data_IF_373972990635
#
_entry.id   IF_373972990635
#
_cell.length_a   1.000
_cell.length_b   1.000
_cell.length_c   1.000
_cell.angle_alpha   90.00
_cell.angle_beta   90.00
_cell.angle_gamma   90.00
#
_symmetry.space_group_name_H-M   'P 1'
#
loop_
_entity.id
_entity.type
_entity.pdbx_description
1 polymer ?
#
# COMPACT_ATOMS: atom_id res chain seq x y z
N UNK A 1 -18.24 -1.58 -6.85
CA UNK A 1 -17.41 -2.29 -5.73
C UNK A 1 -16.23 -1.23 -4.77
N UNK A 2 -15.80 -0.53 -5.65
CA UNK A 2 -14.93 0.54 -4.69
C UNK A 2 -15.96 1.47 -4.13
N UNK A 3 -17.04 2.65 -4.75
CA UNK A 3 -17.85 3.16 -4.36
C UNK A 3 -18.21 2.30 -2.80
N UNK A 4 -18.97 1.11 -2.89
CA UNK A 4 -19.29 0.70 -1.27
C UNK A 4 -18.95 -0.07 -0.82
N UNK A 5 -17.57 0.04 -0.80
CA UNK A 5 -16.63 -0.63 -0.23
C UNK A 5 -15.61 0.67 0.64
N UNK A 6 -15.43 1.83 -0.21
CA UNK A 6 -15.09 3.04 0.38
C UNK A 6 -16.42 4.00 1.15
N UNK A 7 -17.90 3.40 0.91
CA UNK A 7 -18.73 3.90 1.92
C UNK A 7 -18.95 2.86 3.31
N UNK A 8 -18.46 2.09 3.21
CA UNK A 8 -18.76 1.23 4.38
C UNK A 8 -17.58 1.60 5.34
N UNK A 9 -16.00 1.69 4.62
CA UNK A 9 -15.00 2.13 5.53
C UNK A 9 -15.07 3.35 5.93
N UNK A 10 -16.05 4.27 5.36
CA UNK A 10 -16.06 5.36 5.93
C UNK A 10 -17.36 5.71 7.03
N UNK A 11 -18.07 4.88 6.94
CA UNK A 11 -19.11 4.39 8.55
C UNK A 11 -18.64 3.66 9.44
N UNK A 12 -17.03 3.10 9.41
CA UNK A 12 -16.27 2.40 10.17
C UNK A 12 -16.44 0.83 10.12
N UNK A 13 -17.46 0.43 9.62
CA UNK A 13 -18.18 -0.78 9.18
C UNK A 13 -16.30 -1.80 8.30
N UNK A 14 -15.40 -1.66 9.16
CA UNK A 14 -13.87 -2.26 8.26
C UNK A 14 -14.26 -3.48 7.57
N UNK A 15 -14.89 -4.65 8.57
CA UNK A 15 -14.92 -6.19 7.98
C UNK A 15 -15.31 -5.82 6.74
N UNK A 16 -16.85 -5.46 6.48
CA UNK A 16 -17.71 -5.18 5.33
C UNK A 16 -17.01 -4.51 4.61
N UNK A 17 -15.98 -3.35 4.64
CA UNK A 17 -14.97 -3.25 3.52
C UNK A 17 -14.01 -3.86 2.97
N UNK A 18 -13.58 -4.33 3.71
CA UNK A 18 -12.49 -5.27 3.47
C UNK A 18 -12.90 -6.75 2.45
N UNK A 19 -14.04 -7.00 2.98
CA UNK A 19 -14.60 -7.97 2.27
C UNK A 19 -15.25 -7.42 0.45
N UNK A 20 -15.72 -6.38 0.55
CA UNK A 20 -15.88 -5.74 -0.63
C UNK A 20 -15.02 -5.78 -1.48
N UNK A 21 -13.61 -5.16 -0.81
CA UNK A 21 -12.37 -4.88 -1.73
C UNK A 21 -11.68 -6.01 -1.84
N UNK A 22 -11.66 -7.12 -1.20
CA UNK A 22 -11.13 -8.36 -1.64
C UNK A 22 -11.59 -9.21 -2.87
N UNK A 23 -13.38 -9.17 -3.04
CA UNK A 23 -13.97 -9.68 -3.86
C UNK A 23 -13.79 -8.96 -5.12
N UNK A 24 -13.82 -7.33 -5.20
CA UNK A 24 -13.24 -6.61 -5.81
C UNK A 24 -11.71 -6.74 -6.61
N UNK A 25 -11.00 -7.03 -5.71
CA UNK A 25 -9.74 -7.64 -6.30
C UNK A 25 -9.49 -8.68 -7.19
N UNK A 26 -10.23 -9.29 -6.83
CA UNK A 26 -10.31 -10.86 -7.29
C UNK A 26 -11.19 -10.70 -8.02
N UNK A 27 -12.09 -9.98 -8.80
CA UNK A 27 -12.62 -9.70 -9.82
C UNK A 27 -11.73 -8.89 -10.94
N UNK A 28 -10.87 -7.74 -9.99
CA UNK A 28 -10.17 -7.31 -11.38
C UNK A 28 -8.93 -6.64 -10.69
N UNK A 29 -8.29 -7.54 -10.60
CA UNK A 29 -6.96 -7.24 -10.00
C UNK A 29 -5.81 -6.57 -10.74
N UNK A 30 -6.03 -5.63 -12.08
CA UNK A 30 -5.71 -5.07 -12.57
C UNK A 30 -5.91 -3.54 -12.37
N UNK A 31 -7.07 -3.63 -11.39
CA UNK A 31 -7.66 -2.18 -11.61
C UNK A 31 -7.34 -1.40 -9.79
N UNK A 32 -5.75 -0.34 -10.32
CA UNK A 32 -5.19 0.00 -9.12
C UNK A 32 -6.14 0.52 -7.92
N UNK A 33 -6.83 1.42 -8.48
CA UNK A 33 -7.75 2.33 -7.36
C UNK A 33 -8.73 1.58 -6.40
N UNK A 34 -8.74 0.20 -6.67
CA UNK A 34 -9.17 -0.40 -5.49
C UNK A 34 -7.73 -0.87 -4.58
N UNK A 35 -6.39 -1.32 -4.84
CA UNK A 35 -5.31 -0.95 -4.15
C UNK A 35 -5.27 -0.03 -3.42
N UNK A 36 -5.62 1.47 -3.69
CA UNK A 36 -5.07 2.15 -3.21
C UNK A 36 -6.13 2.43 -2.28
N UNK A 37 -7.76 2.29 -2.28
CA UNK A 37 -8.62 2.19 -1.41
C UNK A 37 -8.53 1.09 -0.27
N UNK A 38 -7.69 -0.05 -0.71
CA UNK A 38 -7.81 -1.15 0.13
C UNK A 38 -6.57 -0.72 1.24
N UNK A 39 -5.34 0.01 0.79
CA UNK A 39 -4.63 0.50 1.34
C UNK A 39 -5.26 1.75 2.55
N UNK A 40 -5.65 2.29 2.56
CA UNK A 40 -6.55 3.36 3.35
C UNK A 40 -7.47 2.91 4.28
N UNK A 41 -8.13 1.34 4.03
CA UNK A 41 -8.58 0.56 5.02
C UNK A 41 -7.77 0.01 5.95
N UNK A 42 -6.51 -0.52 5.30
CA UNK A 42 -5.62 -0.99 6.14
C UNK A 42 -5.01 0.21 6.83
N UNK A 43 -4.86 1.20 6.67
CA UNK A 43 -4.31 2.31 7.46
C UNK A 43 -5.50 2.57 8.80
N UNK A 44 -7.08 2.39 8.63
CA UNK A 44 -7.52 2.45 9.55
C UNK A 44 -7.56 1.83 10.32
N UNK A 45 -7.28 0.29 9.77
CA UNK A 45 -7.26 -0.94 10.68
C UNK A 45 -6.04 -1.25 11.89
N UNK A 46 -5.03 -0.59 11.24
CA UNK A 46 -3.62 -0.19 12.11
C UNK A 46 -2.30 -1.23 11.19
N UNK A 47 -3.01 -1.86 10.37
CA UNK A 47 -2.03 -2.43 9.32
C UNK A 47 -1.17 -0.94 8.24
N UNK A 48 -0.58 -0.48 9.19
CA UNK A 48 -0.44 1.28 8.87
C UNK A 48 1.04 0.86 7.57
N UNK A 49 1.63 -0.33 7.86
CA UNK A 49 3.36 -0.42 7.02
C UNK A 49 2.75 -1.60 5.93
N UNK A 50 2.07 -2.34 5.65
CA UNK A 50 1.39 -2.53 4.71
C UNK A 50 0.44 -1.48 3.68
N UNK A 51 0.11 -0.69 4.43
CA UNK A 51 -0.74 0.77 3.98
C UNK A 51 0.31 1.30 2.44
N UNK A 52 1.43 1.59 3.74
CA UNK A 52 2.72 2.71 3.11
C UNK A 52 3.04 1.67 1.87
N UNK A 53 3.29 0.39 2.57
CA UNK A 53 3.88 -0.10 0.97
C UNK A 53 2.62 -0.18 0.15
N UNK A 54 1.79 -0.81 0.25
CA UNK A 54 0.47 -0.80 -1.31
C UNK A 54 0.45 0.93 -1.99
N UNK A 55 0.74 1.78 -1.08
CA UNK A 55 0.25 2.90 -1.50
C UNK A 55 2.15 3.16 -2.68
N UNK A 56 3.31 3.20 -2.45
CA UNK A 56 4.43 2.68 -3.06
C UNK A 56 4.44 1.74 -3.96
N UNK A 57 3.70 0.66 -4.22
CA UNK A 57 3.71 0.50 -5.26
C UNK A 57 2.71 0.49 -6.22
N UNK A 58 1.51 1.00 -5.87
CA UNK A 58 1.03 1.63 -6.60
C UNK A 58 1.53 2.74 -7.64
N UNK A 59 2.00 3.52 -6.53
CA UNK A 59 3.04 4.79 -7.26
C UNK A 59 3.65 4.97 -8.40
N UNK A 60 4.74 3.58 -8.16
CA UNK A 60 5.71 3.14 -9.05
C UNK A 60 4.96 2.74 -10.23
N UNK A 61 4.10 2.14 -9.59
CA UNK A 61 3.61 1.33 -11.21
C UNK A 61 2.53 1.84 -11.85
N UNK A 62 2.38 3.13 -11.36
CA UNK A 62 1.54 3.90 -12.24
C UNK A 62 2.01 5.56 -12.69
N UNK A 63 3.29 5.83 -12.02
CA UNK A 63 3.52 7.34 -12.19
C UNK A 63 4.64 7.19 -13.55
N UNK A 64 4.15 8.46 -14.25
CA UNK A 64 5.44 8.50 -15.61
C UNK A 64 6.25 9.72 -15.09
N UNK A 65 6.01 10.36 -14.11
CA UNK A 65 6.84 11.14 -13.53
C UNK A 65 8.31 10.53 -13.50
N UNK A 66 9.27 11.89 -14.02
CA UNK A 66 11.04 11.02 -14.33
C UNK A 66 11.57 11.13 -12.52
N UNK A 67 11.18 12.18 -11.83
CA UNK A 67 12.33 12.27 -10.80
C UNK A 67 12.05 11.03 -9.62
N UNK A 68 10.63 10.69 -10.14
CA UNK A 68 9.75 10.03 -9.01
C UNK A 68 10.70 8.19 -9.79
N UNK A 69 10.64 7.99 -10.65
CA UNK A 69 11.16 6.88 -11.43
C UNK A 69 12.77 6.78 -11.73
N UNK A 70 13.37 7.70 -11.35
CA UNK A 70 14.73 7.83 -10.66
C UNK A 70 15.07 6.81 -10.01
N UNK A 71 14.17 7.02 -8.78
CA UNK A 71 14.57 6.03 -7.53
C UNK A 71 13.52 5.30 -7.41
N UNK A 72 12.62 4.62 -8.73
CA UNK A 72 11.70 3.26 -8.90
C UNK A 72 12.50 1.98 -7.83
N UNK A 73 13.82 1.84 -8.02
CA UNK A 73 14.67 0.88 -7.46
C UNK A 73 14.20 0.71 -5.91
N UNK A 74 14.80 2.13 -5.04
CA UNK A 74 14.64 2.36 -3.57
C UNK A 74 13.79 2.39 -3.11
N UNK A 75 12.00 2.67 -3.85
CA UNK A 75 10.88 2.79 -3.72
C UNK A 75 10.48 1.38 -3.68
N UNK A 76 10.81 0.92 -4.46
CA UNK A 76 10.14 -0.92 -4.37
C UNK A 76 10.64 -1.52 -3.21
N UNK A 77 12.40 -1.42 -3.02
CA UNK A 77 12.65 -1.95 -2.05
C UNK A 77 12.32 -1.76 -0.60
N UNK A 78 12.15 -0.50 -0.91
CA UNK A 78 11.02 0.18 0.85
C UNK A 78 9.78 -0.51 0.59
N UNK A 79 9.36 -0.31 -0.42
CA UNK A 79 7.64 -1.14 0.27
C UNK A 79 8.18 -2.52 0.06
N UNK A 80 9.17 -3.50 -0.34
CA UNK A 80 9.13 -4.54 0.54
C UNK A 80 9.41 -4.85 1.94
N UNK A 81 9.80 -3.66 2.28
CA UNK A 81 11.01 -3.66 3.60
C UNK A 81 11.16 -1.91 4.18
N UNK A 82 9.70 -1.62 4.65
CA UNK A 82 10.06 -0.53 5.03
C UNK A 82 10.58 -0.23 6.73
N UNK A 83 11.23 -1.29 7.01
CA UNK A 83 11.49 -0.72 8.60
C UNK A 83 13.49 -1.64 8.04
N UNK A 84 13.33 -1.42 7.16
CA UNK A 84 15.38 -1.20 6.18
C UNK A 84 15.71 0.15 6.51
N UNK A 85 16.43 -0.31 7.66
CA UNK A 85 17.69 0.88 7.72
C UNK A 85 19.05 0.39 7.47
N UNK A 86 19.48 1.71 6.15
CA UNK A 86 20.90 1.22 5.95
C UNK A 86 21.62 2.15 6.32
N UNK A 87 21.67 2.64 7.61
CA UNK A 87 22.18 3.29 8.22
C UNK A 87 22.83 2.17 9.49
N UNK A 88 22.67 1.10 9.46
CA UNK A 88 23.32 0.18 10.40
C UNK A 88 24.55 0.35 10.72
N UNK A 89 24.95 0.97 11.70
CA UNK A 89 26.79 1.51 12.21
C UNK A 89 27.16 0.07 11.68
N UNK A 90 28.68 -0.25 11.69
CA UNK A 90 29.28 -1.04 11.51
C UNK A 90 29.42 -1.59 13.14
N UNK A 91 29.00 -2.57 13.87
CA UNK A 91 29.27 -3.51 15.09
C UNK A 91 31.13 -3.39 15.27
N UNK A 92 30.81 -2.01 16.13
CA UNK A 92 32.29 -2.30 16.79
C UNK A 92 31.95 -3.63 17.61
N UNK A 93 33.10 -4.57 16.84
CA UNK A 93 33.12 -5.79 18.25
C UNK A 93 34.07 -5.68 19.45
N UNK A 94 33.73 -5.41 20.57
CA UNK A 94 34.30 -5.98 21.54
C UNK A 94 34.89 -7.29 22.11
#
# INVERSE_FOLDING_TARGET
>A
MLGLGSTLRALGRDDESAEIFRRGLERFPGYRSLRVFQAMLRYNTGDTREAVADLLRVLVESTSDREILDYRRAVTAYAEDLDRSWLGSPSRSE
#
